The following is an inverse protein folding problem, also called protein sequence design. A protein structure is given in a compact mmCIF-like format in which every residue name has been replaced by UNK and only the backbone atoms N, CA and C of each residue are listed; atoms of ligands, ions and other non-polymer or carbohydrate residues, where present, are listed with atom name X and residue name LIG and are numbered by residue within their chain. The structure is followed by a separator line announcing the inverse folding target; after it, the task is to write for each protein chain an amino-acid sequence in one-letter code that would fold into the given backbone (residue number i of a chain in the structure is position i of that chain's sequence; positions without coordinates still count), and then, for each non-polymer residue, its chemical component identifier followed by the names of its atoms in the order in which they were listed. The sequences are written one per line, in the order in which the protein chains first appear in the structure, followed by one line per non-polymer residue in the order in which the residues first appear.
data_IF_763971449173
#
_entry.id   IF_763971449173
#
_cell.length_a   1.000
_cell.length_b   1.000
_cell.length_c   1.000
_cell.angle_alpha   90.00
_cell.angle_beta   90.00
_cell.angle_gamma   90.00
#
_symmetry.space_group_name_H-M   'P 1'
#
loop_
_entity.id
_entity.type
_entity.pdbx_description
1 polymer ?
#
# COMPACT_ATOMS: atom_id res chain seq x y z
N UNK A 1 -2.43 -102.52 43.17
CA UNK A 1 -2.33 -101.32 42.19
C UNK A 1 -2.48 -100.42 42.79
N UNK A 2 -1.57 -99.57 43.46
CA UNK A 2 -1.88 -97.93 43.64
C UNK A 2 -1.88 -96.94 42.29
N UNK A 3 -2.90 -95.76 42.55
CA UNK A 3 -3.49 -95.33 41.23
C UNK A 3 -2.55 -93.80 41.12
N UNK A 4 -1.53 -93.94 41.01
CA UNK A 4 -0.37 -92.56 41.03
C UNK A 4 -1.50 -91.02 40.42
N UNK A 5 -1.99 -89.97 41.38
CA UNK A 5 -2.35 -88.91 40.60
C UNK A 5 -1.30 -88.08 40.84
N UNK A 6 -0.78 -87.21 39.59
CA UNK A 6 0.22 -86.52 38.82
C UNK A 6 -0.64 -85.24 39.05
N UNK A 7 -0.49 -84.24 40.57
CA UNK A 7 -0.68 -82.88 40.41
C UNK A 7 0.28 -82.37 40.02
N UNK A 8 0.12 -81.64 39.00
CA UNK A 8 0.87 -80.57 38.41
C UNK A 8 0.81 -79.47 39.20
N UNK A 9 1.63 -79.48 40.19
CA UNK A 9 1.79 -77.98 40.67
C UNK A 9 2.32 -76.95 39.55
N UNK A 10 1.28 -75.92 39.12
CA UNK A 10 1.49 -74.48 38.81
C UNK A 10 2.79 -73.87 39.54
N UNK A 11 4.58 -74.28 39.02
CA UNK A 11 5.27 -73.73 39.88
C UNK A 11 4.72 -71.87 40.22
N UNK A 12 4.36 -71.58 41.08
CA UNK A 12 4.20 -70.09 41.33
C UNK A 12 4.98 -69.00 40.94
N UNK A 13 6.38 -69.63 41.02
CA UNK A 13 7.59 -68.39 40.48
C UNK A 13 7.11 -68.45 39.21
N UNK A 14 6.80 -69.15 38.29
CA UNK A 14 6.82 -68.71 36.75
C UNK A 14 5.56 -67.93 36.44
N UNK A 15 4.59 -67.60 36.90
CA UNK A 15 3.42 -66.92 37.25
C UNK A 15 4.32 -65.55 37.57
N UNK A 16 4.79 -65.31 38.89
CA UNK A 16 5.84 -64.07 39.30
C UNK A 16 6.82 -63.43 37.93
N UNK A 17 7.55 -64.33 37.38
CA UNK A 17 8.36 -63.67 36.18
C UNK A 17 7.70 -63.48 35.06
N UNK A 18 6.43 -64.02 34.58
CA UNK A 18 6.14 -63.29 33.44
C UNK A 18 5.01 -62.01 33.98
N UNK A 19 4.69 -62.02 34.93
CA UNK A 19 4.04 -61.11 35.84
C UNK A 19 5.19 -59.63 35.86
N UNK A 20 6.64 -60.09 36.52
CA UNK A 20 7.70 -58.76 36.13
C UNK A 20 7.84 -58.53 34.74
N UNK A 21 8.07 -59.81 33.76
CA UNK A 21 8.51 -59.63 32.38
C UNK A 21 7.04 -58.77 32.07
N UNK A 22 6.06 -58.78 32.17
CA UNK A 22 5.04 -57.80 31.85
C UNK A 22 4.78 -56.52 31.84
N UNK A 23 5.29 -56.54 33.30
CA UNK A 23 5.58 -55.07 33.68
C UNK A 23 6.58 -54.59 33.18
N UNK A 24 7.99 -55.14 33.30
CA UNK A 24 8.67 -54.37 32.69
C UNK A 24 8.58 -54.10 30.88
N UNK A 25 7.78 -54.90 30.12
CA UNK A 25 7.30 -54.54 28.83
C UNK A 25 6.66 -53.15 28.77
N UNK A 26 5.59 -53.47 29.92
CA UNK A 26 5.05 -52.40 30.27
C UNK A 26 5.20 -50.89 30.19
N UNK A 27 6.62 -50.90 31.33
CA UNK A 27 7.44 -50.29 32.02
C UNK A 27 8.54 -49.83 30.53
N UNK A 28 8.89 -50.20 29.94
CA UNK A 28 9.72 -50.24 28.70
C UNK A 28 8.72 -49.44 27.50
N UNK A 29 7.38 -49.82 27.00
CA UNK A 29 6.32 -49.75 26.73
C UNK A 29 5.94 -48.12 26.82
N UNK A 30 6.34 -47.55 28.21
CA UNK A 30 5.43 -46.26 28.76
C UNK A 30 6.72 -45.34 28.55
N UNK A 31 7.74 -46.27 28.71
CA UNK A 31 8.71 -44.75 29.17
C UNK A 31 9.88 -44.68 27.62
N UNK A 32 10.00 -45.53 27.21
CA UNK A 32 10.82 -45.65 25.80
C UNK A 32 10.17 -45.24 24.38
N UNK A 33 8.48 -45.67 24.29
CA UNK A 33 7.45 -44.85 23.22
C UNK A 33 7.26 -43.57 23.26
N UNK A 34 7.99 -42.79 24.13
CA UNK A 34 7.91 -41.01 24.45
C UNK A 34 9.28 -40.56 23.14
N UNK A 35 10.24 -41.48 22.68
CA UNK A 35 11.51 -40.70 21.81
C UNK A 35 11.16 -40.95 20.92
N UNK A 36 10.03 -41.46 20.19
CA UNK A 36 10.06 -41.42 18.24
C UNK A 36 9.34 -40.04 17.56
N UNK A 37 10.17 -39.43 16.74
CA UNK A 37 10.19 -38.48 16.26
C UNK A 37 10.40 -36.87 16.74
N UNK A 38 11.37 -37.22 17.37
CA UNK A 38 11.73 -35.34 17.91
C UNK A 38 13.26 -35.04 17.17
N UNK A 39 12.82 -34.30 15.93
CA UNK A 39 13.77 -33.36 15.26
C UNK A 39 14.84 -32.65 16.24
N UNK A 40 16.01 -32.13 16.01
CA UNK A 40 17.00 -31.44 16.19
C UNK A 40 17.00 -30.02 15.38
N UNK A 41 17.58 -29.24 16.23
CA UNK A 41 17.44 -27.75 14.90
C UNK A 41 18.10 -26.92 15.98
N UNK A 42 18.87 -25.81 15.04
CA UNK A 42 19.16 -25.25 16.02
C UNK A 42 18.52 -23.64 15.60
N UNK A 43 18.41 -22.70 16.46
CA UNK A 43 17.72 -21.27 16.07
C UNK A 43 18.49 -20.35 15.41
N UNK A 44 18.41 -19.58 14.71
CA UNK A 44 18.79 -19.11 13.47
C UNK A 44 18.41 -17.53 13.75
N UNK A 45 19.25 -16.55 13.71
CA UNK A 45 18.87 -15.13 13.60
C UNK A 45 19.13 -14.25 12.20
N UNK A 46 18.54 -14.06 11.45
CA UNK A 46 18.93 -13.27 10.26
C UNK A 46 19.24 -11.58 10.43
N UNK A 47 20.49 -11.57 10.24
CA UNK A 47 21.04 -9.95 10.18
C UNK A 47 20.56 -9.44 9.23
N UNK A 48 19.83 -8.67 9.00
CA UNK A 48 19.47 -7.42 8.18
C UNK A 48 20.44 -6.31 7.86
N UNK A 49 20.27 -6.33 6.95
CA UNK A 49 21.47 -4.75 6.38
C UNK A 49 20.33 -3.66 5.92
N UNK A 50 21.08 -2.39 6.47
CA UNK A 50 20.60 -1.21 5.69
C UNK A 50 21.03 -0.68 4.41
N UNK A 51 20.67 -0.63 3.71
CA UNK A 51 21.61 0.08 2.49
C UNK A 51 20.46 1.42 2.08
N UNK A 52 21.50 2.04 1.45
CA UNK A 52 20.83 3.90 0.77
C UNK A 52 20.29 3.15 -0.36
N UNK A 53 19.11 3.77 -0.72
CA UNK A 53 18.32 3.81 -1.74
C UNK A 53 18.68 4.50 -3.28
N UNK A 54 19.44 5.52 -2.72
CA UNK A 54 20.17 6.62 -3.98
C UNK A 54 21.71 7.27 -3.66
N UNK A 55 21.92 7.64 -4.36
CA UNK A 55 23.28 8.52 -3.97
C UNK A 55 22.76 9.52 -2.83
N UNK A 56 23.75 9.25 -1.86
CA UNK A 56 23.66 10.71 -1.07
C UNK A 56 24.65 10.81 0.41
N UNK A 57 24.92 11.85 0.15
CA UNK A 57 25.88 11.92 1.35
C UNK A 57 25.59 11.77 2.98
N UNK A 58 26.47 10.93 3.48
CA UNK A 58 26.00 10.52 4.90
C UNK A 58 26.22 12.05 5.96
N UNK A 59 24.63 12.69 6.38
CA UNK A 59 25.46 13.55 7.31
C UNK A 59 25.42 13.18 8.44
N UNK A 60 24.71 12.35 8.93
CA UNK A 60 24.83 11.94 10.56
C UNK A 60 25.24 10.52 11.25
N UNK A 61 25.72 9.15 11.80
CA UNK A 61 25.74 8.16 12.37
C UNK A 61 25.51 8.36 13.41
N UNK A 62 24.43 7.67 14.03
CA UNK A 62 23.82 7.85 15.60
C UNK A 62 24.34 7.06 16.49
N UNK A 63 24.85 5.66 15.86
CA UNK A 63 24.77 4.26 16.75
C UNK A 63 26.36 3.87 16.24
N UNK A 64 26.93 2.89 17.18
CA UNK A 64 28.13 2.02 17.07
C UNK A 64 28.13 0.69 17.26
N UNK A 65 28.85 -0.14 16.38
CA UNK A 65 29.49 -1.31 16.35
C UNK A 65 29.12 -2.08 17.71
N UNK A 66 27.96 -2.66 18.28
CA UNK A 66 27.93 -3.48 19.50
C UNK A 66 26.87 -2.80 20.17
N UNK A 67 26.42 -1.74 19.63
CA UNK A 67 25.32 -0.80 20.25
C UNK A 67 23.95 -1.60 20.08
N UNK A 68 23.13 -1.66 21.16
CA UNK A 68 22.02 -2.20 21.09
C UNK A 68 20.70 -1.06 20.58
N UNK A 69 19.84 -1.36 19.95
CA UNK A 69 19.16 0.14 19.69
C UNK A 69 17.48 -1.00 19.64
N UNK A 70 16.19 -0.26 19.64
CA UNK A 70 15.03 -0.13 19.81
C UNK A 70 14.55 -0.09 18.32
N UNK A 71 13.16 -0.75 18.14
CA UNK A 71 12.42 -0.43 16.73
C UNK A 71 11.98 1.20 16.83
N UNK A 72 12.47 1.84 15.61
CA UNK A 72 12.30 3.15 15.41
C UNK A 72 13.05 4.27 16.30
N UNK A 73 14.58 3.35 16.61
CA UNK A 73 15.36 4.56 17.06
C UNK A 73 16.56 4.61 15.85
N UNK A 74 16.64 5.92 15.71
CA UNK A 74 17.42 6.56 14.71
C UNK A 74 18.80 6.29 14.20
N UNK A 75 18.98 5.43 13.23
CA UNK A 75 20.37 5.01 13.07
C UNK A 75 21.26 6.06 12.41
N UNK A 76 21.37 6.01 11.09
CA UNK A 76 21.71 7.30 9.85
C UNK A 76 20.36 7.66 9.75
N UNK A 77 21.42 9.62 8.97
CA UNK A 77 20.57 10.47 8.20
C UNK A 77 21.30 10.61 7.04
N UNK A 78 21.00 10.92 5.92
CA UNK A 78 21.60 11.21 4.52
C UNK A 78 20.95 12.63 4.54
N UNK A 79 21.28 12.97 3.25
CA UNK A 79 20.73 14.17 2.49
C UNK A 79 21.56 13.65 0.66
N UNK A 80 20.59 13.88 0.07
CA UNK A 80 21.10 14.17 -1.54
C UNK A 80 20.25 15.47 -1.74
N UNK A 81 21.77 16.45 -2.42
CA UNK A 81 21.29 17.58 -3.50
C UNK A 81 20.41 17.66 -4.36
N UNK A 82 20.33 16.35 -5.22
CA UNK A 82 19.35 16.12 -5.97
C UNK A 82 18.61 15.83 -5.99
N UNK A 83 17.58 15.25 -4.96
CA UNK A 83 16.51 15.05 -4.65
C UNK A 83 16.26 16.11 -4.38
N UNK A 84 16.91 17.20 -3.17
CA UNK A 84 15.88 18.07 -2.96
C UNK A 84 15.80 19.12 -4.24
N UNK A 85 16.89 19.35 -4.97
CA UNK A 85 16.79 20.09 -6.49
C UNK A 85 15.28 19.62 -7.33
N UNK A 86 15.25 18.17 -7.41
CA UNK A 86 13.79 17.81 -7.76
C UNK A 86 12.77 17.72 -7.40
N UNK A 87 12.52 18.07 -6.07
CA UNK A 87 11.52 18.55 -5.30
C UNK A 87 11.00 19.97 -5.17
N UNK A 88 12.03 20.91 -5.43
CA UNK A 88 12.38 22.12 -5.83
C UNK A 88 11.69 22.62 -7.28
N UNK A 89 12.27 21.87 -8.17
CA UNK A 89 11.91 21.67 -9.35
C UNK A 89 10.54 21.32 -10.30
N UNK A 90 10.18 20.36 -9.18
CA UNK A 90 8.29 19.44 -9.25
C UNK A 90 7.37 20.76 -8.60
N UNK A 91 7.81 21.12 -7.41
CA UNK A 91 7.02 21.99 -6.45
C UNK A 91 6.68 23.27 -7.38
N UNK A 92 8.05 23.95 -7.91
CA UNK A 92 8.03 25.09 -8.77
C UNK A 92 7.04 25.22 -9.98
N UNK A 93 7.25 23.87 -10.81
CA UNK A 93 6.24 23.58 -12.05
C UNK A 93 4.81 23.68 -11.36
N UNK A 94 4.56 22.93 -10.38
CA UNK A 94 3.46 23.08 -9.86
C UNK A 94 2.73 24.23 -9.69
N UNK A 95 3.08 25.28 -9.11
CA UNK A 95 3.31 26.41 -9.08
C UNK A 95 2.81 27.73 -10.14
N UNK A 96 3.51 27.07 -11.49
CA UNK A 96 3.80 28.39 -12.29
C UNK A 96 2.51 27.22 -13.03
N UNK A 97 1.96 26.09 -13.30
CA UNK A 97 0.70 25.49 -13.73
C UNK A 97 -0.58 25.59 -13.22
N UNK A 98 -0.52 26.24 -11.71
CA UNK A 98 -1.60 26.79 -11.09
C UNK A 98 -1.70 28.23 -11.19
N UNK A 99 -0.89 29.28 -11.44
CA UNK A 99 -1.00 30.27 -12.03
C UNK A 99 -1.45 30.21 -13.44
N UNK A 100 -0.84 29.92 -14.58
CA UNK A 100 -1.52 29.18 -15.58
C UNK A 100 -2.88 29.43 -15.69
N UNK A 101 -3.30 27.90 -14.51
CA UNK A 101 -4.39 27.86 -14.92
C UNK A 101 -5.90 29.12 -14.50
N UNK A 102 -5.23 29.75 -13.51
CA UNK A 102 -5.57 30.74 -12.69
C UNK A 102 -5.80 32.13 -14.00
N UNK A 103 -5.06 32.53 -14.57
CA UNK A 103 -4.72 33.20 -15.83
C UNK A 103 -5.44 33.19 -16.93
N UNK A 104 -5.73 31.77 -17.18
CA UNK A 104 -6.67 31.13 -18.37
C UNK A 104 -8.22 31.40 -17.70
N UNK A 105 -8.44 31.00 -16.77
CA UNK A 105 -9.68 31.09 -15.97
C UNK A 105 -10.21 32.39 -15.81
N UNK A 106 -9.75 33.50 -15.72
CA UNK A 106 -9.95 34.95 -15.61
C UNK A 106 -9.87 35.33 -17.25
N UNK A 107 -9.39 34.84 -18.25
CA UNK A 107 -9.14 35.19 -19.66
C UNK A 107 -10.74 34.83 -20.38
N UNK A 108 -10.69 33.45 -19.93
CA UNK A 108 -12.23 32.89 -19.89
C UNK A 108 -13.79 33.87 -19.98
N UNK A 109 -13.14 34.32 -18.34
CA UNK A 109 -14.46 35.20 -18.17
C UNK A 109 -14.34 36.54 -18.19
N UNK A 110 -13.43 36.71 -18.85
CA UNK A 110 -13.20 38.57 -19.76
C UNK A 110 -13.97 38.50 -20.92
N UNK A 111 -13.65 36.88 -21.91
CA UNK A 111 -14.30 36.49 -22.86
C UNK A 111 -15.91 36.83 -23.28
N UNK A 112 -16.31 36.07 -22.31
CA UNK A 112 -17.58 35.59 -21.61
C UNK A 112 -17.94 37.12 -21.47
N UNK A 113 -17.26 38.01 -20.84
CA UNK A 113 -18.28 39.33 -20.47
C UNK A 113 -18.03 40.41 -21.78
N UNK A 114 -17.33 40.24 -22.55
CA UNK A 114 -16.55 40.85 -23.61
C UNK A 114 -18.36 40.40 -24.41
N UNK A 115 -18.33 39.02 -24.92
CA UNK A 115 -19.32 38.57 -25.60
C UNK A 115 -21.11 38.95 -25.52
N UNK A 116 -20.91 39.42 -23.62
CA UNK A 116 -22.16 39.58 -23.33
C UNK A 116 -22.39 41.52 -23.91
N UNK A 117 -21.34 42.23 -23.77
CA UNK A 117 -21.07 43.60 -23.68
C UNK A 117 -21.60 43.37 -25.27
N UNK A 118 -20.57 43.12 -26.24
CA UNK A 118 -21.28 43.26 -27.73
C UNK A 118 -22.10 42.94 -28.18
N UNK A 119 -22.55 41.95 -27.66
CA UNK A 119 -24.00 41.47 -27.81
C UNK A 119 -25.74 42.24 -27.41
N UNK A 120 -24.99 42.56 -26.56
CA UNK A 120 -26.56 43.46 -25.76
C UNK A 120 -26.34 44.76 -26.46
N UNK A 121 -25.67 45.23 -27.06
CA UNK A 121 -26.07 46.26 -28.00
C UNK A 121 -27.31 46.32 -29.13
N UNK A 122 -26.90 45.45 -29.71
CA UNK A 122 -28.01 44.68 -30.96
C UNK A 122 -29.60 44.20 -30.29
N UNK A 123 -29.30 43.76 -29.00
CA UNK A 123 -30.75 43.41 -28.47
C UNK A 123 -31.78 44.61 -27.89
N UNK A 124 -30.75 45.52 -27.67
CA UNK A 124 -31.34 46.64 -26.82
C UNK A 124 -31.69 47.37 -28.03
N UNK A 125 -30.84 47.63 -28.95
CA UNK A 125 -31.63 47.91 -30.19
C UNK A 125 -33.45 47.82 -30.77
N UNK A 126 -33.19 46.35 -30.94
CA UNK A 126 -34.35 45.66 -31.09
C UNK A 126 -35.44 45.74 -30.51
N UNK A 127 -34.87 45.87 -28.75
CA UNK A 127 -35.92 46.12 -27.45
C UNK A 127 -36.62 47.53 -27.98
N UNK A 128 -35.85 48.27 -28.05
CA UNK A 128 -36.18 49.98 -28.79
C UNK A 128 -36.76 50.03 -29.93
N UNK A 129 -36.86 49.37 -31.13
CA UNK A 129 -37.86 49.16 -32.08
C UNK A 129 -38.92 48.40 -31.61
N UNK A 130 -38.95 47.58 -31.00
CA UNK A 130 -40.16 46.44 -30.75
C UNK A 130 -40.83 46.95 -29.88
N UNK A 131 -40.85 48.31 -29.12
CA UNK A 131 -41.36 49.02 -28.16
C UNK A 131 -41.48 50.37 -29.06
N UNK A 132 -41.22 51.24 -29.98
CA UNK A 132 -41.47 51.75 -30.72
C UNK A 132 -42.76 51.17 -31.47
N UNK A 133 -42.82 50.37 -32.33
CA UNK A 133 -43.19 49.31 -33.00
C UNK A 133 -44.97 49.30 -32.61
N UNK A 134 -44.77 48.91 -31.10
CA UNK A 134 -46.08 48.28 -30.13
C UNK A 134 -46.23 49.57 -30.14
N UNK A 135 -45.92 50.89 -29.69
CA UNK A 135 -46.44 52.44 -29.24
C UNK A 135 -46.86 52.47 -31.00
N UNK A 136 -46.47 52.39 -32.06
CA UNK A 136 -47.56 52.71 -33.09
C UNK A 136 -48.16 52.07 -33.40
N UNK A 137 -48.46 50.45 -33.05
CA UNK A 137 -49.78 49.76 -33.20
C UNK A 137 -50.61 50.46 -32.28
N UNK A 138 -50.72 50.73 -31.10
CA UNK A 138 -51.60 51.37 -30.15
C UNK A 138 -52.06 52.62 -30.72
N UNK A 139 -50.89 53.73 -31.36
CA UNK A 139 -51.64 54.76 -31.92
C UNK A 139 -52.98 54.41 -33.17
N UNK A 140 -52.00 53.66 -33.81
CA UNK A 140 -53.07 53.41 -34.97
C UNK A 140 -54.32 52.67 -34.63
N UNK A 141 -54.20 51.88 -33.23
CA UNK A 141 -55.66 51.11 -32.76
C UNK A 141 -56.48 52.62 -32.25
N UNK A 142 -56.30 53.54 -31.60
CA UNK A 142 -56.62 54.64 -31.23
C UNK A 142 -57.35 55.48 -31.95
N UNK A 143 -56.48 55.80 -33.12
CA UNK A 143 -56.59 56.44 -34.62
C UNK A 143 -57.86 55.87 -35.39
N UNK A 144 -58.05 54.52 -35.56
CA UNK A 144 -58.97 53.79 -36.44
C UNK A 144 -60.16 53.88 -35.34
N UNK A 145 -60.05 54.08 -34.41
CA UNK A 145 -61.72 53.81 -33.37
C UNK A 145 -61.77 55.16 -32.93
N UNK A 146 -61.09 56.61 -33.40
CA UNK A 146 -61.72 57.64 -33.27
C UNK A 146 -62.53 57.95 -34.80
N UNK A 147 -61.79 57.11 -36.03
CA UNK A 147 -62.32 57.25 -37.28
C UNK A 147 -63.10 56.40 -37.74
N UNK A 148 -63.52 55.42 -36.95
CA UNK A 148 -64.97 54.57 -37.27
C UNK A 148 -65.91 54.81 -36.35
N UNK A 149 -66.00 55.92 -35.70
CA UNK A 149 -67.50 56.69 -35.51
C UNK A 149 -68.45 56.96 -36.26
N UNK A 150 -68.43 56.14 -37.68
CA UNK A 150 -69.13 56.58 -38.75
C UNK A 150 -69.57 55.93 -39.88
N UNK A 151 -68.58 54.60 -39.92
CA UNK A 151 -69.12 53.40 -41.04
C UNK A 151 -68.64 52.48 -40.73
N UNK A 152 -69.24 51.27 -40.92
CA UNK A 152 -68.88 49.52 -41.24
C UNK A 152 -67.53 49.04 -40.85
N UNK A 153 -67.13 48.46 -39.87
CA UNK A 153 -66.48 47.54 -38.89
C UNK A 153 -66.04 46.77 -39.37
N UNK A 154 -66.12 46.31 -40.93
CA UNK A 154 -66.32 44.84 -41.36
C UNK A 154 -64.67 43.90 -41.82
N UNK A 155 -63.72 45.14 -42.05
CA UNK A 155 -62.71 44.60 -43.33
C UNK A 155 -61.15 45.27 -42.60
N UNK A 156 -61.29 44.87 -41.38
CA UNK A 156 -59.87 44.67 -40.64
C UNK A 156 -59.37 43.18 -39.81
N UNK A 157 -59.48 42.92 -40.35
CA UNK A 157 -58.66 41.31 -40.56
C UNK A 157 -57.33 41.50 -39.71
N UNK A 158 -57.30 41.55 -38.38
CA UNK A 158 -56.18 42.18 -37.20
C UNK A 158 -55.31 41.14 -37.66
N UNK A 159 -55.20 40.42 -37.90
CA UNK A 159 -53.67 38.82 -38.71
C UNK A 159 -52.95 39.71 -39.77
N UNK A 160 -53.57 40.78 -40.44
CA UNK A 160 -52.75 41.29 -41.56
C UNK A 160 -52.28 42.80 -41.64
N UNK A 161 -52.03 42.63 -40.28
CA UNK A 161 -51.73 44.05 -40.25
C UNK A 161 -50.32 44.39 -40.28
N UNK A 162 -49.28 45.23 -41.27
CA UNK A 162 -48.07 45.18 -41.98
C UNK A 162 -46.90 45.50 -40.31
N UNK A 163 -47.70 45.90 -39.17
CA UNK A 163 -46.83 46.48 -38.23
C UNK A 163 -46.97 45.56 -37.29
N UNK A 164 -48.15 44.42 -36.98
CA UNK A 164 -48.09 43.06 -36.38
C UNK A 164 -47.02 42.16 -37.15
N UNK A 165 -47.02 41.71 -38.71
CA UNK A 165 -45.57 41.27 -39.30
C UNK A 165 -44.58 41.35 -38.74
N UNK A 166 -44.49 42.82 -38.79
CA UNK A 166 -43.06 43.61 -38.26
C UNK A 166 -42.67 43.40 -36.94
N UNK A 167 -43.42 43.29 -36.00
CA UNK A 167 -43.38 43.27 -34.68
C UNK A 167 -43.21 41.44 -34.17
N UNK A 168 -43.53 40.63 -34.89
CA UNK A 168 -43.27 39.12 -34.84
C UNK A 168 -42.46 39.25 -35.66
N UNK A 169 -42.00 39.83 -36.69
CA UNK A 169 -40.24 39.65 -36.83
C UNK A 169 -39.09 40.34 -36.47
N UNK A 170 -39.55 41.18 -35.24
CA UNK A 170 -38.52 42.17 -34.70
C UNK A 170 -38.38 41.01 -33.47
N UNK A 171 -39.55 40.08 -32.95
CA UNK A 171 -39.66 38.82 -31.92
C UNK A 171 -38.40 37.64 -32.57
N UNK A 172 -39.05 37.36 -32.89
CA UNK A 172 -38.25 36.20 -33.90
C UNK A 172 -36.74 36.41 -34.09
N UNK A 173 -36.31 37.61 -33.75
CA UNK A 173 -34.82 38.02 -34.33
C UNK A 173 -34.39 38.19 -33.08
N UNK A 174 -35.09 38.82 -31.82
CA UNK A 174 -35.15 38.94 -30.76
C UNK A 174 -34.34 37.35 -30.28
N UNK A 175 -35.20 37.06 -30.78
CA UNK A 175 -34.91 35.21 -30.19
C UNK A 175 -33.61 34.36 -30.76
N UNK A 176 -33.91 34.93 -32.01
CA UNK A 176 -32.51 34.35 -32.60
C UNK A 176 -31.01 34.81 -32.13
N UNK A 177 -30.74 35.96 -31.77
CA UNK A 177 -30.36 36.86 -31.12
C UNK A 177 -29.63 36.20 -29.92
N UNK A 178 -30.96 36.12 -29.18
CA UNK A 178 -30.22 35.32 -28.03
C UNK A 178 -30.00 34.20 -27.92
N UNK A 179 -30.21 33.43 -28.71
CA UNK A 179 -30.46 32.26 -28.76
C UNK A 179 -28.54 31.55 -28.99
N UNK A 180 -28.33 32.48 -30.30
CA UNK A 180 -27.09 32.55 -30.70
C UNK A 180 -25.64 32.91 -30.04
N UNK A 181 -26.33 34.32 -28.83
CA UNK A 181 -25.22 34.49 -27.58
C UNK A 181 -25.09 33.78 -26.95
N UNK A 182 -26.37 32.41 -26.19
CA UNK A 182 -26.20 31.48 -25.78
C UNK A 182 -25.17 30.39 -26.06
N UNK A 183 -24.81 30.17 -27.20
CA UNK A 183 -24.62 29.26 -27.87
C UNK A 183 -22.89 29.70 -27.66
N UNK A 184 -22.71 30.63 -28.18
CA UNK A 184 -21.41 31.32 -28.46
C UNK A 184 -20.87 30.93 -26.62
N UNK A 185 -21.95 31.81 -26.04
CA UNK A 185 -21.47 31.34 -24.38
C UNK A 185 -21.08 30.38 -23.85
N UNK A 186 -21.69 29.47 -24.60
CA UNK A 186 -21.80 27.96 -24.37
C UNK A 186 -20.31 27.31 -24.40
N UNK A 187 -19.76 27.28 -25.41
CA UNK A 187 -19.05 27.00 -26.44
C UNK A 187 -17.35 27.57 -25.98
N UNK A 188 -17.43 29.04 -25.42
CA UNK A 188 -16.14 29.72 -24.91
C UNK A 188 -16.06 28.89 -23.25
N UNK A 189 -17.41 28.57 -22.75
CA UNK A 189 -17.44 28.00 -21.51
C UNK A 189 -16.97 26.53 -21.53
N UNK A 190 -17.03 25.22 -22.66
CA UNK A 190 -16.74 24.41 -22.93
C UNK A 190 -15.56 24.25 -23.30
N UNK A 191 -14.72 24.89 -24.00
CA UNK A 191 -13.51 25.02 -24.50
C UNK A 191 -12.59 25.28 -23.18
N UNK A 192 -13.37 26.53 -22.31
CA UNK A 192 -12.51 26.73 -21.13
C UNK A 192 -12.29 25.36 -20.25
N UNK A 193 -13.61 24.99 -20.23
CA UNK A 193 -13.65 23.35 -19.05
C UNK A 193 -13.13 22.65 -19.91
N UNK A 194 -12.65 21.92 -21.07
CA UNK A 194 -11.83 21.14 -21.44
C UNK A 194 -10.32 21.51 -21.25
N UNK A 195 -9.40 22.65 -21.54
CA UNK A 195 -8.36 23.56 -21.01
C UNK A 195 -7.94 23.30 -19.46
N UNK A 196 -8.93 23.68 -18.92
CA UNK A 196 -8.78 23.68 -17.25
C UNK A 196 -8.96 22.52 -16.98
N UNK A 197 -9.82 21.26 -17.55
CA UNK A 197 -9.21 19.88 -17.03
C UNK A 197 -7.97 18.93 -17.50
N UNK A 198 -7.42 19.86 -18.74
CA UNK A 198 -5.95 19.36 -19.40
C UNK A 198 -5.09 19.75 -18.14
N UNK A 199 -4.91 20.82 -17.88
CA UNK A 199 -4.26 21.42 -16.56
C UNK A 199 -4.64 20.69 -15.37
N UNK A 200 -5.94 20.18 -14.85
CA UNK A 200 -6.06 20.02 -13.61
C UNK A 200 -5.29 18.69 -14.01
N UNK A 201 -5.10 17.83 -14.83
CA UNK A 201 -4.66 16.67 -14.93
C UNK A 201 -3.10 16.69 -14.60
N UNK A 202 -2.32 17.60 -15.33
CA UNK A 202 -1.13 17.73 -15.79
C UNK A 202 -0.53 17.88 -13.97
N UNK A 203 -0.96 18.79 -13.00
CA UNK A 203 -1.31 19.40 -11.96
C UNK A 203 -1.38 18.06 -10.85
N UNK A 204 -2.11 17.21 -10.85
CA UNK A 204 -2.47 15.86 -10.48
C UNK A 204 -1.39 14.90 -10.55
N UNK A 205 -0.40 14.93 -12.00
CA UNK A 205 0.39 13.68 -12.19
C UNK A 205 1.79 14.02 -11.49
N UNK A 206 2.02 15.84 -11.43
CA UNK A 206 3.68 16.58 -10.71
C UNK A 206 2.86 16.39 -9.05
N UNK A 207 1.77 16.36 -8.76
CA UNK A 207 1.58 16.24 -7.26
C UNK A 207 2.11 14.89 -7.06
N UNK A 208 1.28 13.81 -7.58
CA UNK A 208 1.78 12.37 -7.05
C UNK A 208 3.11 12.54 -7.13
N UNK A 209 4.09 12.90 -8.24
CA UNK A 209 5.62 12.73 -8.52
C UNK A 209 6.28 13.24 -7.21
N UNK A 210 5.75 14.76 -6.66
CA UNK A 210 6.04 15.28 -5.71
C UNK A 210 6.03 14.13 -4.50
N UNK A 211 5.28 13.76 -4.29
CA UNK A 211 4.76 13.11 -2.89
C UNK A 211 5.78 11.94 -3.07
N UNK A 212 5.69 10.91 -4.53
CA UNK A 212 6.73 9.61 -4.37
C UNK A 212 8.53 10.46 -3.55
N UNK A 213 8.98 11.69 -4.24
CA UNK A 213 10.15 11.98 -4.46
C UNK A 213 10.04 12.54 -2.57
N UNK A 214 9.00 12.80 -1.64
CA UNK A 214 9.06 13.40 -0.31
C UNK A 214 8.97 12.09 0.28
N UNK A 215 8.24 10.83 -0.05
CA UNK A 215 8.47 9.85 0.38
C UNK A 215 10.38 9.32 0.33
N UNK A 216 10.80 9.24 -0.72
CA UNK A 216 12.16 9.27 -1.08
C UNK A 216 13.12 9.48 -0.24
N UNK A 217 12.65 10.85 0.24
CA UNK A 217 13.22 12.09 1.60
C UNK A 217 13.33 11.28 2.42
N UNK A 218 12.12 11.04 2.47
CA UNK A 218 11.80 10.54 4.41
C UNK A 218 12.68 9.17 4.88
N UNK A 219 13.17 8.72 3.46
CA UNK A 219 13.80 7.04 3.25
C UNK A 219 15.10 7.52 3.16
N UNK A 220 15.52 8.60 3.47
CA UNK A 220 17.35 9.20 3.60
C UNK A 220 17.21 9.27 5.04
N UNK A 221 16.48 8.92 6.01
CA UNK A 221 16.69 9.26 7.51
C UNK A 221 16.36 7.11 7.77
N UNK A 222 17.42 6.93 7.95
CA UNK A 222 17.06 4.96 8.50
C UNK A 222 16.85 5.14 9.88
N UNK A 223 16.14 4.13 10.11
CA UNK A 223 15.37 3.62 11.57
C UNK A 223 15.57 2.16 11.83
N UNK A 224 15.57 1.95 12.97
CA UNK A 224 15.57 0.27 13.41
C UNK A 224 14.22 -0.52 13.22
N UNK A 225 14.81 -1.29 12.12
CA UNK A 225 12.98 -2.02 11.96
C UNK A 225 12.77 -2.82 12.89
N UNK A 226 13.58 -3.35 13.97
CA UNK A 226 13.55 -4.36 15.01
C UNK A 226 15.01 -3.86 16.25
N UNK A 227 13.89 -4.30 17.07
CA UNK A 227 15.17 -4.46 18.58
C UNK A 227 16.00 -5.24 18.25
N UNK A 228 17.76 -5.04 18.27
CA UNK A 228 18.97 -5.95 17.69
C UNK A 228 20.20 -5.26 18.29
N UNK A 229 20.96 -5.37 18.14
CA UNK A 229 22.46 -5.32 18.26
C UNK A 229 23.46 -4.86 16.72
N UNK A 230 23.72 -3.41 16.72
CA UNK A 230 24.46 -3.21 15.37
C UNK A 230 25.62 -4.07 15.54
N UNK A 231 25.57 -4.76 14.62
CA UNK A 231 26.94 -5.87 13.94
C UNK A 231 27.80 -5.17 13.20
N UNK A 232 28.06 -4.36 12.41
CA UNK A 232 28.93 -3.35 11.73
C UNK A 232 28.24 -2.05 11.30
N UNK A 233 29.06 -1.35 11.41
CA UNK A 233 28.55 -0.04 10.40
C UNK A 233 29.73 0.36 9.52
N UNK A 234 29.16 0.56 8.36
CA UNK A 234 30.24 0.38 6.73
C UNK A 234 30.17 1.85 6.73
N UNK A 235 30.24 2.62 7.26
CA UNK A 235 30.17 4.00 6.39
C UNK A 235 30.17 5.07 8.10
N UNK A 236 30.19 6.31 7.30
CA UNK A 236 31.30 7.21 8.20
C UNK A 236 30.34 8.49 7.80
N UNK A 237 30.17 9.94 9.02
CA UNK A 237 29.96 10.97 8.53
C UNK A 237 30.58 11.67 7.51
N UNK A 238 30.10 12.53 6.19
CA UNK A 238 31.05 13.21 4.95
C UNK A 238 30.94 12.03 4.11
N UNK A 239 31.10 11.17 3.92
CA UNK A 239 31.09 10.31 3.19
C UNK A 239 30.07 9.57 1.99
N UNK A 240 30.47 9.95 0.74
CA UNK A 240 28.76 10.08 -0.20
C UNK A 240 29.14 8.61 -0.55
N UNK A 241 27.64 7.88 -0.53
CA UNK A 241 27.58 6.47 -0.90
C UNK A 241 26.76 6.33 -2.03
N UNK A 242 27.08 5.63 -3.29
CA UNK A 242 26.22 5.26 -4.18
C UNK A 242 24.78 4.58 -3.75
N UNK A 243 23.91 4.14 -4.65
CA UNK A 243 22.78 3.45 -4.32
C UNK A 243 23.23 2.37 -4.51
N UNK A 244 21.83 1.82 -2.99
CA UNK A 244 22.30 0.72 -2.83
C UNK A 244 23.72 -0.45 -1.95
N UNK A 245 24.13 0.93 -1.37
CA UNK A 245 25.13 0.78 -0.29
C UNK A 245 24.91 0.06 0.66
N UNK A 246 25.31 -0.70 1.40
CA UNK A 246 25.34 -1.02 2.82
C UNK A 246 26.03 -0.12 3.65
N UNK A 247 24.99 0.49 4.61
CA UNK A 247 25.15 1.51 5.31
C UNK A 247 25.17 0.81 6.82
N UNK A 248 25.20 -0.58 7.72
CA UNK A 248 24.84 -0.80 8.51
C UNK A 248 24.29 -1.99 8.47
N UNK A 249 24.64 -2.89 9.53
CA UNK A 249 24.00 -4.18 9.85
C UNK A 249 23.27 -4.67 10.81
N UNK A 250 22.47 -5.21 11.28
CA UNK A 250 21.78 -5.15 12.59
C UNK A 250 21.09 -6.99 12.83
N UNK A 251 21.68 -7.76 13.63
CA UNK A 251 21.20 -8.76 14.13
C UNK A 251 20.38 -7.97 15.35
N UNK A 252 19.42 -8.89 14.80
CA UNK A 252 17.88 -9.23 15.94
C UNK A 252 18.35 -9.66 17.43
N UNK A 253 17.73 -9.50 18.64
CA UNK A 253 18.64 -9.84 19.83
C UNK A 253 17.97 -11.57 20.02
N UNK A 254 16.80 -11.77 19.35
CA UNK A 254 15.88 -12.85 19.53
C UNK A 254 15.44 -13.50 18.15
N UNK A 255 15.88 -14.78 17.93
CA UNK A 255 15.47 -15.48 16.58
C UNK A 255 14.06 -15.76 16.37
N UNK A 256 14.06 -15.93 14.99
CA UNK A 256 12.76 -15.61 14.63
C UNK A 256 12.50 -17.14 13.44
N UNK A 257 13.63 -17.32 13.26
CA UNK A 257 13.26 -18.86 12.55
C UNK A 257 14.67 -20.14 13.54
N UNK A 258 14.20 -21.16 13.40
CA UNK A 258 14.81 -22.58 14.06
C UNK A 258 14.72 -23.42 12.35
N UNK A 259 16.51 -23.68 12.23
CA UNK A 259 16.52 -24.30 11.43
C UNK A 259 16.82 -25.95 11.72
N UNK A 260 15.56 -26.61 11.68
CA UNK A 260 15.38 -28.25 11.88
C UNK A 260 16.20 -29.42 11.10
N UNK A 261 16.71 -30.49 11.58
CA UNK A 261 17.60 -31.16 10.76
C UNK A 261 16.68 -32.62 10.41
N UNK A 262 16.24 -32.98 9.84
CA UNK A 262 15.28 -34.48 9.49
C UNK A 262 16.41 -35.11 9.04
N UNK A 263 16.64 -36.49 10.18
CA UNK A 263 17.56 -37.54 9.95
C UNK A 263 17.02 -38.90 9.62
N UNK A 264 17.34 -39.54 8.86
CA UNK A 264 16.29 -40.58 8.41
C UNK A 264 15.53 -41.03 7.50
N UNK A 265 14.79 -42.26 7.89
CA UNK A 265 13.44 -42.24 7.13
C UNK A 265 12.18 -41.59 7.50
N UNK A 266 12.11 -40.45 7.90
CA UNK A 266 11.31 -39.77 8.50
C UNK A 266 10.99 -38.53 8.31
N UNK A 267 11.67 -38.28 7.05
CA UNK A 267 11.72 -37.24 5.77
C UNK A 267 10.74 -36.06 5.30
N UNK A 268 9.30 -36.95 6.17
CA UNK A 268 7.74 -36.39 5.65
C UNK A 268 7.05 -35.94 6.87
N UNK A 269 7.55 -35.93 8.11
CA UNK A 269 6.77 -35.95 9.51
C UNK A 269 5.69 -34.58 9.70
N UNK A 270 6.43 -33.51 8.96
CA UNK A 270 5.57 -32.17 8.76
C UNK A 270 4.98 -31.71 7.54
N UNK A 271 4.18 -31.05 7.41
CA UNK A 271 3.69 -30.36 6.24
C UNK A 271 3.89 -28.81 6.18
N UNK A 272 4.78 -28.41 4.81
CA UNK A 272 4.62 -26.82 5.13
C UNK A 272 3.28 -26.39 5.56
N UNK A 273 3.36 -25.22 6.57
CA UNK A 273 2.12 -24.94 7.49
C UNK A 273 1.91 -25.28 8.26
N UNK A 274 2.50 -26.58 8.85
CA UNK A 274 1.92 -27.38 9.97
C UNK A 274 2.68 -26.21 11.34
N UNK A 275 1.67 -26.72 12.51
CA UNK A 275 2.17 -25.90 13.73
C UNK A 275 3.46 -27.20 14.66
N UNK A 276 4.37 -26.79 14.87
CA UNK A 276 5.11 -27.61 15.46
C UNK A 276 5.37 -26.70 16.86
N UNK A 277 6.29 -27.94 17.80
CA UNK A 277 6.07 -27.24 18.95
C UNK A 277 7.87 -27.39 18.76
N UNK A 278 8.01 -26.05 19.25
CA UNK A 278 9.80 -26.30 19.50
C UNK A 278 10.30 -26.08 20.65
N UNK A 279 11.05 -26.89 21.46
CA UNK A 279 11.47 -26.39 22.72
C UNK A 279 13.38 -26.52 23.28
N UNK A 280 13.90 -25.23 24.07
CA UNK A 280 15.35 -25.84 24.31
C UNK A 280 15.43 -27.39 24.89
N UNK A 281 16.85 -28.20 23.89
CA UNK A 281 17.22 -28.97 24.09
C UNK A 281 17.80 -28.98 25.53
N UNK A 282 18.25 -28.61 26.58
CA UNK A 282 18.60 -28.54 27.89
C UNK A 282 17.53 -28.14 28.90
N UNK A 283 16.78 -27.36 28.81
CA UNK A 283 15.75 -26.63 29.54
C UNK A 283 14.69 -26.62 28.95
N UNK A 284 13.60 -27.97 28.97
CA UNK A 284 12.37 -27.98 28.66
C UNK A 284 11.39 -27.14 29.10
N UNK A 285 11.51 -26.19 29.71
CA UNK A 285 10.14 -25.33 30.10
C UNK A 285 10.01 -24.15 29.42
N UNK A 286 10.65 -23.82 28.33
CA UNK A 286 11.08 -22.82 27.13
C UNK A 286 10.45 -24.05 26.38
N UNK A 287 9.33 -23.36 25.66
CA UNK A 287 8.28 -24.33 24.58
C UNK A 287 7.28 -23.30 23.77
N UNK A 288 7.79 -23.12 22.49
CA UNK A 288 7.24 -22.19 21.57
C UNK A 288 6.25 -23.00 20.48
N UNK A 289 5.28 -22.71 20.06
CA UNK A 289 4.60 -22.88 19.08
C UNK A 289 5.36 -22.23 17.81
N UNK A 290 5.99 -23.01 16.76
CA UNK A 290 6.23 -22.59 15.14
C UNK A 290 5.24 -22.65 14.14
N UNK A 291 5.74 -22.81 13.22
CA UNK A 291 5.32 -22.57 12.06
C UNK A 291 6.05 -23.32 10.91
N UNK A 292 6.06 -24.40 10.23
CA UNK A 292 6.98 -24.93 9.12
C UNK A 292 6.91 -23.99 8.07
N UNK A 293 7.73 -23.43 7.62
CA UNK A 293 7.24 -22.57 6.21
C UNK A 293 8.12 -23.06 4.94
N UNK A 294 9.14 -24.33 4.79
CA UNK A 294 9.64 -24.61 4.21
C UNK A 294 10.79 -25.86 3.98
N UNK A 295 11.33 -26.33 3.02
CA UNK A 295 12.35 -27.89 3.01
C UNK A 295 13.72 -27.21 2.72
N UNK A 296 14.84 -27.37 3.05
CA UNK A 296 15.71 -27.01 2.09
C UNK A 296 16.15 -28.08 1.49
N UNK A 297 17.47 -27.97 1.58
CA UNK A 297 18.36 -29.17 0.93
C UNK A 297 18.91 -29.96 1.94
N UNK A 298 19.26 -31.60 1.65
CA UNK A 298 20.37 -32.51 2.48
C UNK A 298 21.77 -32.16 2.42
N UNK A 299 21.72 -31.32 4.13
CA UNK A 299 23.53 -30.88 4.29
C UNK A 299 23.66 -31.89 5.71
N UNK A 300 25.12 -31.27 5.77
CA UNK A 300 25.65 -31.91 6.79
C UNK A 300 25.22 -31.11 7.96
N UNK A 301 24.86 -31.88 8.95
CA UNK A 301 24.49 -31.07 10.38
C UNK A 301 25.47 -30.64 10.73
N UNK A 302 25.43 -29.31 11.57
CA UNK A 302 26.02 -28.29 12.31
C UNK A 302 26.93 -29.05 13.26
N UNK A 303 28.24 -28.61 13.90
CA UNK A 303 28.91 -29.93 14.62
C UNK A 303 28.23 -30.09 16.10
N UNK A 304 27.75 -28.45 16.48
CA UNK A 304 26.93 -28.74 17.97
C UNK A 304 25.74 -30.02 17.58
N UNK A 305 25.04 -30.15 16.63
CA UNK A 305 24.24 -31.37 16.50
C UNK A 305 24.62 -32.77 16.30
N UNK A 306 25.99 -32.86 16.20
CA UNK A 306 26.44 -34.34 15.63
C UNK A 306 26.97 -34.96 17.46
N UNK A 307 26.53 -36.53 16.75
CA UNK A 307 26.59 -37.12 18.42
C UNK A 307 28.20 -37.47 18.62
N UNK A 308 28.77 -37.38 17.30
CA UNK A 308 30.97 -37.65 16.93
C UNK A 308 30.92 -36.92 16.16
N UNK A 309 32.45 -36.60 16.05
CA UNK A 309 32.85 -35.79 15.04
C UNK A 309 33.85 -37.35 14.20
N UNK A 310 33.87 -37.99 14.54
CA UNK A 310 34.00 -38.86 13.63
C UNK A 310 33.03 -39.12 12.39
N UNK A 311 31.82 -39.21 12.94
CA UNK A 311 30.85 -39.82 11.30
C UNK A 311 30.13 -38.66 11.52
N UNK A 312 30.20 -37.91 10.10
CA UNK A 312 29.18 -37.06 9.42
C UNK A 312 28.26 -37.14 9.22
N UNK A 313 26.97 -36.72 10.05
CA UNK A 313 25.73 -36.82 9.77
C UNK A 313 25.04 -35.61 8.66
N UNK A 314 24.20 -36.78 8.39
CA UNK A 314 22.97 -35.77 7.31
C UNK A 314 21.24 -35.69 7.44
N UNK A 315 21.32 -34.49 6.83
CA UNK A 315 20.11 -34.29 7.39
C UNK A 315 19.39 -33.50 6.48
N UNK A 316 17.72 -33.63 5.87
CA UNK A 316 16.91 -32.31 5.48
C UNK A 316 17.01 -31.40 5.94
N UNK A 317 16.92 -30.00 5.79
CA UNK A 317 16.90 -29.00 6.22
C UNK A 317 14.86 -28.71 6.63
N UNK A 318 14.30 -28.23 7.65
CA UNK A 318 13.24 -28.03 7.65
C UNK A 318 13.55 -26.33 8.17
N UNK A 319 12.52 -25.41 7.76
CA UNK A 319 13.02 -24.00 8.08
C UNK A 319 11.35 -24.04 8.69
N UNK A 320 11.39 -23.60 10.29
CA UNK A 320 10.36 -23.29 10.85
C UNK A 320 10.42 -21.72 11.81
N UNK A 321 9.34 -21.05 11.38
CA UNK A 321 9.17 -19.96 11.93
C UNK A 321 9.10 -19.82 13.16
N UNK A 322 9.05 -18.81 14.48
CA UNK A 322 8.62 -19.12 15.49
C UNK A 322 8.57 -17.42 15.92
N UNK A 323 7.63 -16.56 16.46
CA UNK A 323 7.67 -15.54 16.99
C UNK A 323 8.42 -14.72 17.64
N UNK A 324 8.88 -13.56 17.78
CA UNK A 324 9.71 -12.61 18.11
C UNK A 324 9.74 -12.49 19.19
N UNK A 325 8.49 -12.94 20.31
CA UNK A 325 8.81 -12.89 21.68
C UNK A 325 8.79 -14.08 22.13
N UNK A 326 9.91 -14.96 21.97
CA UNK A 326 10.76 -15.81 22.56
C UNK A 326 11.92 -15.82 23.24
N UNK A 327 12.27 -16.84 24.24
CA UNK A 327 13.12 -16.35 25.20
C UNK A 327 14.30 -17.23 24.42
N UNK A 328 14.71 -17.90 23.48
CA UNK A 328 15.96 -18.76 22.85
C UNK A 328 17.15 -17.55 22.57
N UNK A 329 18.07 -18.01 22.98
CA UNK A 329 19.54 -17.60 22.37
C UNK A 329 19.91 -17.89 20.82
N UNK A 330 20.20 -16.68 20.06
CA UNK A 330 20.87 -17.21 19.06
C UNK A 330 21.83 -18.15 18.64
N UNK A 331 21.73 -19.56 17.62
CA UNK A 331 22.40 -20.87 17.88
C UNK A 331 21.73 -21.90 18.75
N UNK A 332 20.95 -21.73 19.83
CA UNK A 332 20.51 -22.36 20.59
C UNK A 332 19.86 -23.46 19.92
N UNK A 333 20.58 -25.31 20.51
CA UNK A 333 19.86 -26.20 20.56
C UNK A 333 18.38 -26.52 20.76
N UNK A 334 17.85 -26.94 19.81
CA UNK A 334 16.09 -26.93 20.36
C UNK A 334 15.71 -28.50 19.86
N UNK A 335 14.73 -28.90 20.07
CA UNK A 335 13.86 -30.13 19.90
C UNK A 335 12.91 -30.21 19.08
N UNK A 336 12.11 -30.56 17.94
CA UNK A 336 11.45 -30.18 17.46
C UNK A 336 10.57 -31.53 17.58
N UNK A 337 8.93 -31.37 18.10
CA UNK A 337 8.04 -32.23 18.03
C UNK A 337 6.53 -31.32 17.21
#
# INVERSE_FOLDING_TARGET
MPNDKHTSGINWFYGVVVIVFAAMIWISAKYFRGSAYSSIGITEVKEYKINSERSALIKSVRVVAGQQVKTGELLIELSSTELEMDIDKISNRIVLLKDEQQSKARLIQAQVDYLRADQGIPLEELETEIAQTKSDIQLNKKLTKELATGSDTSVWNEADNPLRVKLNSLYKQKAQHKQAMVIKEADIRQEGFIEQQLLNNQIKLLEQELDLLRTERSNLVKYASSDGVVTSVYVKPGEQVSSYTELLAITPVRPTTVIGYLAGKNNNTFAVGDSVRVSAYGNGSIKITGRVIGYGAVTQLPDILQKSTAVKAFGREVFIEIPSSNNFANGEKVLIR
#
